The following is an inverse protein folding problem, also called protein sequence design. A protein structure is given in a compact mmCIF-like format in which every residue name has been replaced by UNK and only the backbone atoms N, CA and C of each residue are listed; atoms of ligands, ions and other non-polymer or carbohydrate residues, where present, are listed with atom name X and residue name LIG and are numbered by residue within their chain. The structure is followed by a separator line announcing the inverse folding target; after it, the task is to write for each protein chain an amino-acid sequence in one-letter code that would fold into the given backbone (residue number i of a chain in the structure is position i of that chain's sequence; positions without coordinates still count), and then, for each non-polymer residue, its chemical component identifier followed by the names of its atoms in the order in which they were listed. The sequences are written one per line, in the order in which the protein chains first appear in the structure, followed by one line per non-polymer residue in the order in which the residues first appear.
data_IF_415690728241
#
_entry.id   IF_415690728241
#
_cell.length_a   1.000
_cell.length_b   1.000
_cell.length_c   1.000
_cell.angle_alpha   90.00
_cell.angle_beta   90.00
_cell.angle_gamma   90.00
#
_symmetry.space_group_name_H-M   'P 1'
#
loop_
_entity.id
_entity.type
_entity.pdbx_description
1 polymer ?
#
# COMPACT_ATOMS: atom_id res chain seq x y z
N UNK A 1 -20.60 32.55 5.40
CA UNK A 1 -21.22 31.10 6.59
C UNK A 1 -22.28 30.62 5.79
N UNK A 2 -22.15 30.01 4.79
CA UNK A 2 -22.81 30.06 3.34
C UNK A 2 -23.51 28.20 4.06
N UNK A 3 -24.88 27.85 4.27
CA UNK A 3 -25.40 26.81 4.61
C UNK A 3 -25.01 25.80 3.29
N UNK A 4 -24.31 24.65 4.29
CA UNK A 4 -23.84 23.62 3.60
C UNK A 4 -25.25 22.81 2.88
N UNK A 5 -24.95 22.98 1.57
CA UNK A 5 -26.57 22.43 1.10
C UNK A 5 -27.16 20.73 1.62
N UNK A 6 -27.99 20.10 1.96
CA UNK A 6 -28.19 18.93 2.55
C UNK A 6 -27.61 17.87 1.51
N UNK A 7 -26.63 17.08 2.14
CA UNK A 7 -26.26 16.32 1.28
C UNK A 7 -27.09 15.35 0.51
N UNK A 8 -26.97 15.17 -0.90
CA UNK A 8 -28.00 14.66 -1.48
C UNK A 8 -28.79 13.03 -0.59
N UNK A 9 -29.89 12.38 -0.59
CA UNK A 9 -30.22 11.87 0.28
C UNK A 9 -29.28 10.19 -0.36
N UNK A 10 -28.55 9.24 1.05
CA UNK A 10 -27.82 8.12 0.92
C UNK A 10 -28.36 7.48 -0.22
N UNK A 11 -27.73 7.03 -1.83
CA UNK A 11 -28.09 6.27 -3.09
C UNK A 11 -28.10 5.00 -2.37
N UNK A 12 -28.23 4.36 -1.39
CA UNK A 12 -27.88 2.92 -1.05
C UNK A 12 -28.72 2.81 0.07
N UNK A 13 -30.02 3.26 0.51
CA UNK A 13 -31.17 2.95 1.07
C UNK A 13 -30.88 2.96 2.51
N UNK A 14 -31.55 1.32 3.38
CA UNK A 14 -31.65 1.36 4.61
C UNK A 14 -30.11 1.51 5.06
N UNK A 15 -29.24 1.15 4.47
CA UNK A 15 -27.79 0.27 4.24
C UNK A 15 -27.20 1.80 4.76
N UNK A 16 -26.59 1.78 5.89
CA UNK A 16 -25.83 2.88 6.35
C UNK A 16 -24.50 2.92 5.64
N UNK A 17 -23.72 4.04 5.44
CA UNK A 17 -22.64 4.17 4.35
C UNK A 17 -21.42 3.47 5.49
N UNK A 18 -21.25 3.19 6.78
CA UNK A 18 -19.93 2.22 7.67
C UNK A 18 -20.56 0.90 7.33
N UNK A 19 -21.44 0.50 7.23
CA UNK A 19 -21.63 -0.99 6.68
C UNK A 19 -21.12 -1.37 5.22
N UNK A 20 -21.84 -0.64 4.18
CA UNK A 20 -21.50 -0.60 3.07
C UNK A 20 -19.63 -0.53 2.74
N UNK A 21 -19.33 0.94 3.42
CA UNK A 21 -17.47 0.40 3.19
C UNK A 21 -17.04 -0.42 4.22
N UNK A 22 -17.86 -1.58 4.81
CA UNK A 22 -17.28 -2.52 5.50
C UNK A 22 -17.62 -3.79 4.67
N UNK A 23 -18.77 -4.26 4.48
CA UNK A 23 -18.67 -4.82 2.69
C UNK A 23 -17.78 -4.61 1.64
N UNK A 24 -18.03 -3.73 1.50
CA UNK A 24 -16.55 -2.78 -0.09
C UNK A 24 -15.29 -3.80 0.80
N UNK A 25 -15.20 -3.45 1.36
CA UNK A 25 -13.69 -3.40 1.94
C UNK A 25 -13.13 -5.18 2.19
N UNK A 26 -14.35 -5.94 2.44
CA UNK A 26 -14.77 -7.18 2.22
C UNK A 26 -14.32 -7.77 0.73
N UNK A 27 -15.20 -7.47 -0.40
CA UNK A 27 -15.01 -7.68 -1.28
C UNK A 27 -13.63 -7.55 -1.70
N UNK A 28 -13.16 -6.35 -1.54
CA UNK A 28 -11.85 -6.22 -2.06
C UNK A 28 -11.06 -7.23 -1.83
N UNK A 29 -11.27 -7.92 -0.59
CA UNK A 29 -10.07 -8.64 -0.22
C UNK A 29 -10.35 -10.04 -0.37
N UNK A 30 -11.74 -10.37 -0.75
CA UNK A 30 -12.20 -11.53 -0.76
C UNK A 30 -12.42 -12.15 -2.82
N UNK A 31 -13.05 -11.20 -3.30
CA UNK A 31 -13.16 -10.95 -4.91
C UNK A 31 -11.90 -10.36 -5.44
N UNK A 32 -11.68 -9.60 -5.19
CA UNK A 32 -10.74 -8.87 -5.85
C UNK A 32 -9.59 -9.15 -6.41
N UNK A 33 -8.90 -10.04 -5.56
CA UNK A 33 -7.65 -11.40 -5.93
C UNK A 33 -8.36 -11.78 -7.37
N UNK A 34 -9.66 -12.22 -7.35
CA UNK A 34 -9.65 -12.84 -8.94
C UNK A 34 -10.14 -11.92 -10.20
N UNK A 35 -9.62 -10.65 -10.01
CA UNK A 35 -10.42 -9.31 -10.84
C UNK A 35 -8.40 -8.57 -10.91
N UNK A 36 -7.20 -9.44 -10.13
CA UNK A 36 -5.96 -8.88 -10.47
C UNK A 36 -5.50 -10.15 -10.80
N UNK A 37 -6.37 -11.63 -10.90
CA UNK A 37 -5.25 -12.55 -12.42
C UNK A 37 -5.71 -11.95 -13.59
N UNK A 38 -6.88 -10.85 -13.98
CA UNK A 38 -6.77 -10.88 -15.45
C UNK A 38 -5.27 -9.48 -15.79
N UNK A 39 -4.56 -9.91 -16.57
CA UNK A 39 -3.64 -9.47 -17.25
C UNK A 39 -3.68 -7.93 -17.85
N UNK A 40 -4.90 -6.96 -17.40
CA UNK A 40 -5.19 -6.14 -18.20
C UNK A 40 -5.19 -5.01 -16.56
N UNK A 41 -5.31 -5.81 -15.31
CA UNK A 41 -5.66 -5.16 -13.97
C UNK A 41 -4.80 -5.19 -13.21
N UNK A 42 -3.98 -3.80 -13.15
CA UNK A 42 -3.05 -3.01 -12.86
C UNK A 42 -3.35 -2.78 -11.13
N UNK A 43 -4.63 -2.18 -10.51
CA UNK A 43 -4.89 -2.29 -9.30
C UNK A 43 -6.71 -2.26 -9.31
N UNK A 44 -7.31 -2.20 -7.83
CA UNK A 44 -8.54 -2.28 -7.69
C UNK A 44 -8.83 -1.53 -6.47
N UNK A 45 -9.71 -0.98 -6.47
CA UNK A 45 -9.75 -0.36 -5.33
C UNK A 45 -11.30 0.73 -4.95
N UNK A 46 -11.60 1.38 -3.93
CA UNK A 46 -12.31 1.97 -3.66
C UNK A 46 -12.02 3.96 -4.15
N UNK A 47 -13.31 4.26 -4.83
CA UNK A 47 -13.08 5.99 -4.99
C UNK A 47 -14.63 6.46 -5.51
N UNK A 48 -14.20 7.62 -5.90
CA UNK A 48 -15.19 8.13 -6.17
C UNK A 48 -15.41 8.16 -8.17
N UNK A 49 -16.60 7.69 -8.46
CA UNK A 49 -16.71 8.06 -9.82
C UNK A 49 -16.18 8.95 -10.56
N UNK A 50 -15.56 9.09 -11.61
CA UNK A 50 -14.80 10.14 -12.42
C UNK A 50 -15.68 10.23 -13.47
N UNK A 51 -16.71 11.78 -13.83
CA UNK A 51 -17.65 11.67 -15.44
C UNK A 51 -17.14 12.37 -15.66
N UNK A 52 -16.74 12.95 -17.18
CA UNK A 52 -16.14 14.16 -18.16
C UNK A 52 -14.83 14.45 -17.55
N UNK A 53 -14.05 14.13 -16.83
CA UNK A 53 -12.88 14.44 -16.04
C UNK A 53 -12.77 14.93 -14.87
N UNK A 54 -14.15 15.28 -14.13
CA UNK A 54 -14.01 15.14 -12.76
C UNK A 54 -15.01 14.44 -11.99
N UNK A 55 -14.44 14.42 -10.29
CA UNK A 55 -15.00 13.49 -9.83
C UNK A 55 -15.97 13.77 -9.33
N UNK A 56 -16.98 12.83 -9.27
CA UNK A 56 -18.64 12.99 -8.42
C UNK A 56 -18.55 12.54 -7.26
N UNK A 57 -19.74 12.41 -6.18
CA UNK A 57 -20.29 12.00 -4.92
C UNK A 57 -20.85 10.51 -5.33
N UNK A 58 -20.47 10.15 -6.79
CA UNK A 58 -20.80 8.70 -6.47
C UNK A 58 -20.01 7.68 -6.28
N UNK A 59 -20.07 7.02 -5.01
CA UNK A 59 -19.04 5.45 -4.42
C UNK A 59 -19.07 5.02 -5.73
N UNK A 60 -18.17 4.29 -6.03
CA UNK A 60 -17.59 3.26 -6.89
C UNK A 60 -16.67 2.53 -6.80
N UNK A 61 -16.55 0.85 -7.52
CA UNK A 61 -15.70 0.11 -6.73
C UNK A 61 -14.71 0.65 -8.36
N UNK A 62 -13.32 1.10 -7.80
CA UNK A 62 -12.40 1.46 -9.16
C UNK A 62 -11.56 0.29 -9.53
N UNK A 63 -11.74 -0.12 -11.61
CA UNK A 63 -10.63 -0.79 -11.86
C UNK A 63 -9.67 0.15 -12.70
N UNK A 64 -8.31 0.03 -11.86
CA UNK A 64 -6.93 0.98 -12.72
C UNK A 64 -6.90 -0.38 -13.62
N UNK A 65 -6.82 -0.53 -15.11
CA UNK A 65 -6.21 -0.85 -16.46
C UNK A 65 -5.18 -0.32 -16.78
N UNK A 66 -4.21 -0.65 -17.67
CA UNK A 66 -2.89 -0.74 -18.09
C UNK A 66 -3.09 0.52 -19.46
N UNK A 67 -4.73 -0.22 -20.39
CA UNK A 67 -5.08 -0.20 -21.57
C UNK A 67 -7.05 -0.33 -21.50
N UNK A 68 -7.34 0.43 -21.96
CA UNK A 68 -8.84 0.43 -22.36
C UNK A 68 -9.46 -0.14 -23.63
N UNK A 69 -9.94 -1.37 -23.49
CA UNK A 69 -10.60 -2.08 -24.91
C UNK A 69 -11.86 -1.66 -24.48
N UNK A 70 -12.65 -1.95 -26.06
CA UNK A 70 -14.38 -1.65 -25.87
C UNK A 70 -14.53 -3.07 -27.13
N UNK A 71 -16.02 -4.02 -26.41
CA UNK A 71 -15.80 -5.14 -27.46
C UNK A 71 -15.33 -6.37 -27.04
N UNK A 72 -15.71 -7.71 -27.00
CA UNK A 72 -15.35 -8.63 -26.60
C UNK A 72 -14.14 -9.39 -28.03
N UNK A 73 -13.97 -8.98 -29.14
CA UNK A 73 -13.03 -9.04 -29.69
C UNK A 73 -11.54 -8.76 -29.26
N UNK A 74 -11.46 -7.09 -29.01
CA UNK A 74 -10.90 -6.30 -28.29
C UNK A 74 -9.95 -6.68 -26.97
N UNK A 75 -10.84 -7.12 -26.46
CA UNK A 75 -10.46 -7.59 -24.93
C UNK A 75 -10.17 -9.51 -24.95
N UNK A 76 -11.17 -9.96 -25.88
CA UNK A 76 -10.03 -11.05 -26.32
C UNK A 76 -8.65 -11.25 -26.83
N UNK A 77 -8.41 -10.50 -27.13
CA UNK A 77 -7.03 -9.64 -27.96
C UNK A 77 -5.73 -9.45 -27.03
N UNK A 78 -6.59 -9.17 -25.43
CA UNK A 78 -5.37 -9.14 -24.60
C UNK A 78 -5.81 -10.01 -23.41
N UNK A 79 -6.63 -11.19 -24.08
CA UNK A 79 -6.56 -12.34 -22.70
C UNK A 79 -7.67 -11.46 -21.44
N UNK A 80 -8.23 -10.19 -21.65
CA UNK A 80 -8.83 -9.57 -20.02
C UNK A 80 -10.12 -9.78 -20.18
N UNK A 81 -11.26 -9.96 -19.14
CA UNK A 81 -12.54 -10.26 -18.89
C UNK A 81 -13.34 -8.48 -18.61
N UNK A 82 -14.36 -8.54 -18.99
CA UNK A 82 -15.11 -7.55 -19.12
C UNK A 82 -15.51 -7.44 -17.45
N UNK A 83 -15.16 -5.90 -17.02
CA UNK A 83 -15.19 -5.53 -16.25
C UNK A 83 -16.87 -5.47 -15.86
N UNK A 84 -17.53 -5.82 -14.19
CA UNK A 84 -18.83 -5.72 -14.17
C UNK A 84 -19.36 -4.64 -14.18
N UNK A 85 -20.24 -4.26 -14.47
CA UNK A 85 -21.05 -2.76 -14.34
C UNK A 85 -21.31 -2.17 -13.24
N UNK A 86 -21.64 -3.30 -12.13
CA UNK A 86 -21.88 -2.87 -10.84
C UNK A 86 -21.74 -4.55 -10.20
N UNK A 87 -21.48 -3.80 -8.66
CA UNK A 87 -20.94 -5.26 -7.70
C UNK A 87 -21.91 -4.87 -6.80
N UNK A 88 -22.64 -5.98 -6.08
CA UNK A 88 -23.90 -6.33 -5.15
C UNK A 88 -23.41 -6.26 -3.59
N UNK A 89 -22.94 -5.65 -3.00
CA UNK A 89 -22.20 -5.68 -1.71
C UNK A 89 -23.57 -5.10 -0.75
N UNK A 90 -24.31 -5.96 0.70
CA UNK A 90 -24.54 -5.57 1.43
C UNK A 90 -26.24 -5.52 1.21
N UNK A 91 -26.69 -6.07 -0.22
CA UNK A 91 -27.53 -5.58 -1.05
C UNK A 91 -27.71 -4.68 -2.28
N UNK A 92 -27.20 -3.52 -1.84
CA UNK A 92 -26.91 -2.79 -2.57
C UNK A 92 -25.82 -2.40 -3.76
N UNK A 93 -26.66 -2.34 -4.94
CA UNK A 93 -25.90 -2.05 -6.13
C UNK A 93 -24.90 -1.02 -6.54
N UNK A 94 -23.56 -1.20 -6.57
CA UNK A 94 -22.31 -0.57 -6.22
C UNK A 94 -21.76 -0.25 -7.40
N UNK A 95 -21.95 0.85 -8.33
CA UNK A 95 -21.13 1.08 -10.01
C UNK A 95 -19.94 1.13 -9.49
N UNK A 96 -19.62 0.07 -10.82
CA UNK A 96 -17.53 0.01 -11.14
C UNK A 96 -17.33 1.70 -11.86
N UNK A 97 -16.49 1.95 -11.89
CA UNK A 97 -15.83 2.70 -12.71
C UNK A 97 -14.30 2.34 -13.19
N UNK A 98 -13.88 2.68 -14.43
CA UNK A 98 -12.95 2.10 -15.05
C UNK A 98 -11.99 3.20 -15.27
N UNK A 99 -10.53 2.92 -14.86
CA UNK A 99 -9.60 3.74 -15.15
C UNK A 99 -8.59 3.53 -15.77
N UNK A 100 -8.11 4.54 -17.53
CA UNK A 100 -6.86 4.10 -17.51
C UNK A 100 -5.94 4.26 -16.78
N UNK A 101 -4.49 3.96 -16.28
CA UNK A 101 -3.00 4.30 -15.96
C UNK A 101 -2.08 3.62 -16.45
N UNK A 102 -1.10 3.61 -16.68
CA UNK A 102 0.37 2.75 -17.22
C UNK A 102 0.65 3.33 -15.99
N UNK A 103 1.31 2.05 -15.49
CA UNK A 103 2.34 1.77 -14.57
C UNK A 103 3.48 1.89 -15.12
N UNK A 104 4.08 3.84 -14.44
CA UNK A 104 5.24 4.57 -14.64
C UNK A 104 5.94 3.73 -13.57
N UNK A 105 7.06 2.86 -13.87
CA UNK A 105 8.14 2.29 -12.33
C UNK A 105 8.71 3.72 -12.23
N UNK A 106 8.59 3.81 -10.73
CA UNK A 106 9.29 4.74 -9.99
C UNK A 106 10.86 4.93 -10.39
N UNK A 107 11.53 5.79 -10.48
CA UNK A 107 13.03 5.47 -11.06
C UNK A 107 13.87 5.03 -10.02
N UNK A 108 14.25 3.84 -10.39
CA UNK A 108 15.69 2.84 -9.75
C UNK A 108 17.02 3.46 -10.32
N UNK A 109 16.64 4.39 -9.20
CA UNK A 109 18.37 5.91 -9.81
C UNK A 109 18.87 6.19 -8.87
N UNK A 110 19.94 5.25 -8.45
CA UNK A 110 21.51 6.07 -8.09
C UNK A 110 21.37 6.36 -5.91
N UNK A 111 22.32 4.63 -5.73
CA UNK A 111 23.29 5.35 -5.07
C UNK A 111 22.64 4.70 -3.31
N UNK A 112 22.24 4.30 -2.44
CA UNK A 112 22.28 4.39 -1.47
C UNK A 112 23.80 3.95 -0.51
N UNK A 113 24.53 4.57 -0.81
CA UNK A 113 26.12 4.36 -0.31
C UNK A 113 25.46 3.87 1.77
N UNK A 114 24.90 2.91 1.96
CA UNK A 114 25.38 2.34 3.08
C UNK A 114 26.39 2.05 3.47
N UNK A 115 27.19 3.14 4.04
CA UNK A 115 28.38 3.43 5.12
C UNK A 115 28.06 2.45 6.00
N UNK A 116 28.53 1.26 6.70
CA UNK A 116 28.77 0.34 7.39
C UNK A 116 28.89 1.94 8.72
N UNK A 117 28.04 1.73 9.61
CA UNK A 117 28.74 2.22 10.97
C UNK A 117 29.39 1.51 11.62
N UNK A 118 30.53 2.10 11.96
CA UNK A 118 31.44 1.92 12.74
C UNK A 118 30.89 1.20 14.38
N UNK A 119 31.55 0.05 14.43
CA UNK A 119 30.50 -0.67 15.79
C UNK A 119 31.76 -0.22 16.70
N UNK A 120 30.98 1.19 17.94
CA UNK A 120 31.83 1.32 18.77
C UNK A 120 31.78 0.10 19.91
N UNK A 121 33.54 0.41 20.27
CA UNK A 121 33.76 -0.89 21.43
C UNK A 121 33.50 -0.64 22.86
N UNK A 122 32.51 -1.54 23.44
CA UNK A 122 31.66 -1.65 24.53
C UNK A 122 32.55 -1.82 25.09
N UNK A 123 33.05 -0.77 25.73
CA UNK A 123 34.15 -0.44 27.04
C UNK A 123 32.80 -1.10 28.18
N UNK A 124 33.73 -1.83 29.46
CA UNK A 124 33.48 -2.54 30.88
C UNK A 124 32.74 -3.69 29.88
N UNK A 125 33.31 -4.90 31.39
CA UNK A 125 33.91 -5.17 32.22
C UNK A 125 34.72 -5.83 32.75
N UNK A 126 35.84 -6.04 33.77
CA UNK A 126 37.26 -6.45 34.26
C UNK A 126 36.52 -7.80 35.14
N UNK A 127 36.82 -8.90 34.35
CA UNK A 127 36.59 -10.23 35.61
C UNK A 127 37.87 -10.99 36.05
N UNK A 128 38.44 -10.54 37.38
CA UNK A 128 39.36 -10.89 38.12
C UNK A 128 39.13 -12.05 38.61
N UNK A 129 40.54 -13.17 38.21
CA UNK A 129 40.92 -14.16 39.14
C UNK A 129 42.16 -14.29 39.04
N UNK A 130 43.51 -13.82 39.38
CA UNK A 130 44.69 -14.47 39.45
C UNK A 130 45.07 -16.04 38.74
N UNK A 131 46.36 -15.73 38.39
CA UNK A 131 47.57 -16.77 38.96
C UNK A 131 48.77 -16.35 38.20
N UNK A 132 49.92 -15.44 38.31
CA UNK A 132 51.31 -16.50 39.12
C UNK A 132 52.14 -15.16 39.32
N UNK A 133 52.37 -14.96 40.12
CA UNK A 133 54.14 -14.39 40.27
C UNK A 133 55.00 -15.39 40.74
N UNK A 134 56.26 -15.11 40.88
CA UNK A 134 57.13 -14.10 40.72
C UNK A 134 58.20 -13.49 40.06
N UNK A 135 59.41 -12.86 39.52
CA UNK A 135 60.13 -12.06 40.99
C UNK A 135 60.81 -10.90 40.01
N UNK A 136 61.78 -10.44 41.41
CA UNK A 136 63.09 -9.61 41.40
C UNK A 136 63.94 -9.10 40.31
N UNK A 137 63.94 -7.54 40.71
CA UNK A 137 64.55 -6.66 39.64
C UNK A 137 65.33 -5.36 40.20
N UNK A 138 66.37 -5.56 41.10
CA UNK A 138 67.16 -4.63 41.50
C UNK A 138 67.19 -3.11 41.38
N UNK A 139 66.49 -2.19 41.86
CA UNK A 139 67.59 -1.17 42.61
C UNK A 139 68.01 -0.32 41.71
N UNK A 140 68.22 1.57 42.15
CA UNK A 140 68.42 1.86 43.32
C UNK A 140 68.11 3.36 43.25
N UNK A 141 68.61 3.86 44.07
CA UNK A 141 68.68 5.84 44.43
C UNK A 141 67.94 6.53 44.62
N UNK A 142 67.46 6.42 46.18
CA UNK A 142 67.02 7.87 46.95
C UNK A 142 68.58 8.44 47.33
N UNK A 143 68.27 9.38 47.65
CA UNK A 143 67.89 11.17 47.55
C UNK A 143 68.81 12.34 47.42
N UNK A 144 68.69 13.40 47.48
CA UNK A 144 68.90 14.38 48.10
C UNK A 144 67.91 15.51 47.73
#
# INVERSE_FOLDING_TARGET
MDPQAPAPPDPWGDVSYRQLLTGLREFLRTDGQRHLDDPNVASIGLGYKVTGGRPTAELSVQFTVEEKRVGPEALAALGTHPVPEAVTVAGVRVPTDVLERRSQPALAGGRSSRTPVASVPRGGDADPTARRRPERGTSAGRPL
#
